data_IF_648608121940
#
_entry.id   IF_648608121940
#
_cell.length_a   1.000
_cell.length_b   1.000
_cell.length_c   1.000
_cell.angle_alpha   90.00
_cell.angle_beta   90.00
_cell.angle_gamma   90.00
#
_symmetry.space_group_name_H-M   'P 1'
#
loop_
_entity.id
_entity.type
_entity.pdbx_description
1 polymer ?
#
# COMPACT_ATOMS: atom_id res chain seq x y z
N UNK A 1 68.63 -1.55 8.01
CA UNK A 1 68.54 0.04 8.03
C UNK A 1 67.01 0.48 7.43
N UNK A 2 66.32 1.37 7.93
CA UNK A 2 65.37 2.43 7.45
C UNK A 2 64.40 1.56 6.13
N UNK A 3 62.84 1.38 6.48
CA UNK A 3 61.67 2.22 6.46
C UNK A 3 61.38 1.76 4.90
N UNK A 4 60.16 1.28 4.73
CA UNK A 4 59.04 2.31 4.26
C UNK A 4 58.88 2.35 2.83
N UNK A 5 57.68 1.60 1.83
CA UNK A 5 56.87 2.00 1.66
C UNK A 5 55.57 1.40 1.20
N UNK A 6 54.38 1.80 1.32
CA UNK A 6 53.21 0.84 0.87
C UNK A 6 52.63 1.86 -0.21
N UNK A 7 52.50 1.11 -1.57
CA UNK A 7 51.64 1.59 -2.62
C UNK A 7 51.29 0.71 -3.65
N UNK A 8 50.82 0.56 -4.28
CA UNK A 8 49.29 1.67 -4.91
C UNK A 8 48.31 0.39 -4.92
N UNK A 9 47.16 0.57 -4.80
CA UNK A 9 45.82 0.30 -5.07
C UNK A 9 45.76 0.89 -6.78
N UNK A 10 45.85 0.38 -8.43
CA UNK A 10 45.01 0.67 -8.85
C UNK A 10 44.18 0.01 -9.87
N UNK A 11 43.00 -0.04 -9.45
CA UNK A 11 42.08 0.83 -10.87
C UNK A 11 41.84 -0.15 -11.20
N UNK A 12 40.85 -0.92 -11.31
CA UNK A 12 39.76 -1.49 -12.50
C UNK A 12 38.01 -1.15 -11.49
N UNK A 13 37.16 -0.54 -11.96
CA UNK A 13 36.49 -0.66 -13.22
C UNK A 13 36.12 0.64 -13.62
N UNK A 14 35.49 0.58 -14.77
CA UNK A 14 34.95 1.56 -16.03
C UNK A 14 33.67 1.32 -15.35
N UNK A 15 32.77 2.32 -15.12
CA UNK A 15 31.51 2.49 -15.46
C UNK A 15 30.74 3.49 -15.35
N UNK A 16 30.71 4.09 -16.55
CA UNK A 16 30.52 5.69 -16.78
C UNK A 16 29.35 6.35 -15.86
N UNK A 17 30.12 7.60 -15.32
CA UNK A 17 29.41 8.61 -14.64
C UNK A 17 28.15 8.97 -15.81
N UNK A 18 27.14 8.57 -16.45
CA UNK A 18 26.22 9.52 -17.38
C UNK A 18 25.03 9.05 -16.26
N UNK A 19 25.04 9.95 -15.35
CA UNK A 19 23.78 9.83 -14.46
C UNK A 19 24.24 11.50 -13.96
N UNK A 20 23.68 12.60 -14.45
CA UNK A 20 23.53 13.99 -13.64
C UNK A 20 21.71 14.03 -13.53
N UNK A 21 21.62 12.99 -13.09
CA UNK A 21 19.73 12.34 -12.91
C UNK A 21 20.27 12.80 -11.35
N UNK A 22 19.36 13.47 -10.55
CA UNK A 22 19.05 13.66 -8.84
C UNK A 22 18.86 11.53 -8.42
N UNK A 23 19.69 11.38 -7.76
CA UNK A 23 19.66 10.15 -6.92
C UNK A 23 17.75 9.64 -6.96
N UNK A 24 17.08 10.69 -6.19
CA UNK A 24 16.14 11.13 -6.18
C UNK A 24 14.63 10.78 -7.34
N UNK A 25 15.38 10.89 -8.53
CA UNK A 25 14.52 11.28 -9.86
C UNK A 25 14.58 9.88 -10.15
N UNK A 26 15.36 9.46 -10.18
CA UNK A 26 16.13 7.88 -10.88
C UNK A 26 15.65 7.37 -10.04
N UNK A 27 15.36 6.90 -8.91
CA UNK A 27 14.35 6.25 -8.10
C UNK A 27 13.08 6.45 -8.02
N UNK A 28 12.51 7.49 -7.94
CA UNK A 28 11.15 7.93 -8.24
C UNK A 28 10.61 7.13 -9.55
N UNK A 29 11.64 7.06 -10.70
CA UNK A 29 10.94 6.91 -11.69
C UNK A 29 10.81 5.25 -12.00
N UNK A 30 12.31 4.50 -10.98
CA UNK A 30 12.01 2.75 -10.87
C UNK A 30 10.99 2.78 -10.35
N UNK A 31 10.60 3.30 -9.29
CA UNK A 31 9.25 3.14 -8.77
C UNK A 31 8.26 2.69 -9.10
N UNK A 32 7.95 4.07 -10.18
CA UNK A 32 6.50 4.50 -10.70
C UNK A 32 6.50 3.52 -12.24
N UNK A 33 7.54 3.00 -12.49
CA UNK A 33 7.55 1.78 -13.73
C UNK A 33 7.69 0.62 -13.50
N UNK A 34 8.37 0.26 -12.47
CA UNK A 34 8.87 -1.04 -12.21
C UNK A 34 7.86 -1.45 -11.05
N UNK A 35 8.28 -0.86 -9.48
CA UNK A 35 7.48 -2.24 -8.38
C UNK A 35 6.54 -1.29 -8.31
N UNK A 36 6.11 -0.24 -8.64
CA UNK A 36 4.63 0.11 -8.36
C UNK A 36 3.21 -0.45 -8.99
N UNK A 37 3.97 -0.80 -10.29
CA UNK A 37 2.96 -1.53 -11.54
C UNK A 37 2.05 -2.69 -10.71
N UNK A 38 2.69 -3.77 -10.29
CA UNK A 38 2.16 -5.20 -10.15
C UNK A 38 1.32 -4.44 -9.00
N UNK A 39 1.73 -3.59 -7.55
CA UNK A 39 0.88 -3.07 -6.77
C UNK A 39 -0.40 -2.22 -7.37
N UNK A 40 -0.24 -1.48 -8.24
CA UNK A 40 -1.46 -1.08 -9.02
C UNK A 40 -2.39 -1.98 -9.49
N UNK A 41 -2.24 -2.96 -10.24
CA UNK A 41 -2.73 -4.22 -11.17
C UNK A 41 -3.64 -4.91 -9.95
N UNK A 42 -3.35 -4.66 -8.34
CA UNK A 42 -3.62 -5.81 -7.63
C UNK A 42 -4.83 -4.62 -6.58
N UNK A 43 -4.76 -3.40 -6.74
CA UNK A 43 -5.31 -2.24 -6.41
C UNK A 43 -6.92 -2.28 -7.23
N UNK A 44 -6.62 -2.22 -8.46
CA UNK A 44 -7.47 -2.40 -9.52
C UNK A 44 -8.42 -3.71 -9.08
N UNK A 45 -7.88 -4.85 -9.19
CA UNK A 45 -8.60 -5.54 -8.76
C UNK A 45 -9.59 -5.61 -7.13
N UNK A 46 -8.76 -4.94 -6.69
CA UNK A 46 -9.77 -4.85 -5.01
C UNK A 46 -10.52 -3.99 -5.29
N UNK A 47 -10.42 -3.09 -5.84
CA UNK A 47 -11.35 -1.97 -6.11
C UNK A 47 -13.10 -2.53 -6.70
N UNK A 48 -12.70 -3.49 -7.80
CA UNK A 48 -13.73 -4.53 -8.35
C UNK A 48 -13.75 -5.51 -7.28
N UNK A 49 -13.02 -5.85 -6.02
CA UNK A 49 -13.82 -7.08 -5.52
C UNK A 49 -14.69 -6.49 -4.78
N UNK A 50 -14.34 -4.96 -4.37
CA UNK A 50 -15.45 -3.97 -3.53
C UNK A 50 -16.55 -3.75 -4.24
N UNK A 51 -16.78 -3.76 -5.72
CA UNK A 51 -18.08 -3.57 -6.13
C UNK A 51 -18.95 -4.94 -6.19
N UNK A 52 -18.14 -6.32 -5.98
CA UNK A 52 -18.82 -7.15 -5.77
C UNK A 52 -19.10 -8.09 -4.85
N UNK A 53 -18.19 -7.19 -4.02
CA UNK A 53 -19.16 -7.57 -2.29
C UNK A 53 -20.50 -6.55 -2.16
N UNK A 54 -20.39 -5.27 -3.06
CA UNK A 54 -21.85 -4.67 -2.53
C UNK A 54 -22.78 -5.95 -2.66
N UNK A 55 -22.87 -6.56 -3.84
CA UNK A 55 -24.05 -7.42 -4.26
C UNK A 55 -24.05 -8.41 -3.35
N UNK A 56 -23.27 -8.52 -2.40
CA UNK A 56 -23.41 -10.14 -1.59
C UNK A 56 -23.76 -9.48 -0.10
N UNK A 57 -23.88 -8.48 0.41
CA UNK A 57 -24.57 -7.96 1.52
C UNK A 57 -26.02 -8.04 1.75
N UNK A 58 -26.78 -8.87 0.84
CA UNK A 58 -27.68 -9.21 1.16
C UNK A 58 -28.24 -10.45 1.79
N UNK A 59 -26.68 -11.11 1.80
CA UNK A 59 -26.57 -12.80 2.05
C UNK A 59 -25.29 -12.76 3.28
N UNK A 60 -24.97 -12.04 4.65
CA UNK A 60 -23.88 -11.51 5.09
C UNK A 60 -22.70 -12.93 5.34
N UNK A 61 -23.54 -14.30 5.22
CA UNK A 61 -22.39 -15.19 5.72
C UNK A 61 -21.72 -15.43 4.32
N UNK A 62 -22.76 -15.22 3.04
CA UNK A 62 -21.61 -15.04 1.52
C UNK A 62 -21.17 -14.15 1.44
N UNK A 63 -21.38 -12.79 2.12
CA UNK A 63 -20.64 -11.86 2.18
C UNK A 63 -19.16 -11.81 2.70
N UNK A 64 -19.52 -12.24 3.99
CA UNK A 64 -18.31 -12.57 5.43
C UNK A 64 -17.26 -13.25 4.30
N UNK A 65 -17.90 -14.48 3.99
CA UNK A 65 -17.08 -15.75 3.11
C UNK A 65 -15.72 -14.84 2.03
N UNK A 66 -16.92 -13.82 1.60
CA UNK A 66 -16.02 -13.47 -0.10
C UNK A 66 -15.07 -12.71 0.94
N UNK A 67 -15.19 -11.75 1.75
CA UNK A 67 -14.51 -10.89 2.13
C UNK A 67 -12.99 -11.92 2.95
N UNK A 68 -13.47 -12.52 3.56
CA UNK A 68 -12.33 -13.78 4.28
C UNK A 68 -11.40 -14.52 3.26
N UNK A 69 -12.21 -14.82 2.48
CA UNK A 69 -11.03 -15.86 1.68
C UNK A 69 -11.05 -15.38 -0.13
N UNK A 70 -11.41 -13.95 -0.13
CA UNK A 70 -10.70 -13.42 -1.60
C UNK A 70 -9.89 -12.15 -1.51
N UNK A 71 -10.91 -11.16 -0.25
CA UNK A 71 -10.02 -9.99 -0.72
C UNK A 71 -9.62 -9.73 0.72
N UNK A 72 -9.66 -9.85 1.90
CA UNK A 72 -8.35 -10.08 2.78
C UNK A 72 -6.84 -10.92 2.32
N UNK A 73 -7.11 -12.50 1.82
CA UNK A 73 -5.75 -12.77 1.65
C UNK A 73 -4.99 -11.76 0.27
N UNK A 74 -5.88 -11.35 -0.72
CA UNK A 74 -5.25 -10.22 -1.40
C UNK A 74 -4.53 -9.12 -1.30
N UNK A 75 -5.50 -8.20 -0.06
CA UNK A 75 -4.43 -7.13 0.71
C UNK A 75 -3.52 -7.57 1.27
N UNK A 76 -3.36 -8.47 1.84
CA UNK A 76 -2.24 -9.05 2.66
C UNK A 76 -1.08 -9.50 1.97
N UNK A 77 -1.46 -10.02 0.96
CA UNK A 77 -0.19 -10.41 -0.34
C UNK A 77 0.17 -8.71 -0.67
N UNK A 78 -0.47 -7.80 -1.05
CA UNK A 78 -0.22 -6.60 -1.38
C UNK A 78 0.39 -5.39 -0.11
N UNK A 79 0.08 -5.94 0.84
CA UNK A 79 0.70 -5.43 2.05
C UNK A 79 2.44 -5.66 2.22
N UNK A 80 2.50 -7.31 2.09
CA UNK A 80 3.84 -7.88 2.12
C UNK A 80 4.66 -7.38 0.74
N UNK A 81 4.01 -7.28 -0.27
CA UNK A 81 4.74 -6.63 -1.44
C UNK A 81 5.21 -5.45 -1.12
N UNK A 82 4.33 -4.42 -0.58
CA UNK A 82 4.90 -3.17 -0.44
C UNK A 82 5.42 -3.29 0.75
N UNK A 83 5.91 -3.63 1.46
CA UNK A 83 6.56 -4.16 2.97
C UNK A 83 8.20 -4.25 2.27
N UNK A 84 8.01 -5.02 1.12
CA UNK A 84 9.44 -5.17 0.13
C UNK A 84 9.41 -4.36 -0.20
N UNK A 85 9.51 -3.87 -0.95
CA UNK A 85 9.67 -2.68 -1.67
C UNK A 85 9.88 -1.51 -0.74
N UNK A 86 9.43 -1.47 0.50
CA UNK A 86 10.07 -0.01 1.27
C UNK A 86 11.40 -0.54 1.92
N UNK A 87 11.73 -1.74 1.81
CA UNK A 87 13.05 -2.19 2.25
C UNK A 87 14.18 -1.78 1.27
N UNK A 88 14.13 -1.09 0.44
CA UNK A 88 14.54 -1.15 -1.34
C UNK A 88 14.53 0.54 -1.68
N UNK A 89 13.73 1.02 -0.94
CA UNK A 89 13.95 2.54 -1.05
C UNK A 89 15.01 3.21 -0.33
N UNK A 90 15.57 4.23 -1.12
CA UNK A 90 17.15 4.72 -0.46
C UNK A 90 16.39 6.22 0.04
N UNK A 91 15.88 6.82 -0.95
CA UNK A 91 15.57 8.46 -1.02
C UNK A 91 14.51 8.86 0.07
N UNK A 92 14.63 9.63 1.06
CA UNK A 92 12.86 10.16 1.70
C UNK A 92 11.99 10.34 1.03
N UNK A 93 12.11 11.24 -0.21
CA UNK A 93 10.91 11.26 -0.50
C UNK A 93 10.02 10.41 -1.59
N UNK A 94 10.76 9.24 -2.09
CA UNK A 94 10.08 8.29 -2.39
C UNK A 94 9.87 7.28 -1.15
N UNK A 95 10.50 7.14 -0.51
CA UNK A 95 9.93 6.69 1.04
C UNK A 95 8.68 7.02 1.66
N UNK A 96 8.91 8.74 1.77
CA UNK A 96 7.49 9.18 2.25
C UNK A 96 6.60 8.33 1.53
N UNK A 97 6.45 8.56 -0.04
CA UNK A 97 5.31 8.55 -1.34
C UNK A 97 5.23 6.95 -0.78
N UNK A 98 5.99 6.10 -0.53
CA UNK A 98 5.53 4.88 0.00
C UNK A 98 4.86 4.42 0.84
N UNK A 99 5.42 4.93 2.10
CA UNK A 99 4.53 4.78 3.31
C UNK A 99 3.32 5.13 3.22
N UNK A 100 3.25 6.19 2.57
CA UNK A 100 1.62 6.73 2.11
C UNK A 100 0.56 4.87 1.66
N UNK A 101 1.30 4.92 0.81
CA UNK A 101 0.91 3.57 0.07
C UNK A 101 0.79 2.47 1.13
N UNK A 102 1.53 2.10 1.88
CA UNK A 102 2.02 1.17 2.63
C UNK A 102 0.54 1.31 3.97
N UNK A 103 0.86 2.58 4.30
CA UNK A 103 -1.13 3.26 5.00
C UNK A 103 -2.11 2.87 5.06
N UNK A 104 -2.23 2.85 3.46
CA UNK A 104 -3.69 2.93 2.95
C UNK A 104 -4.17 1.54 2.63
N UNK A 105 -3.08 0.88 2.54
CA UNK A 105 -3.36 -0.31 2.18
C UNK A 105 -3.81 -1.47 3.46
N UNK A 106 -2.93 -1.02 4.76
CA UNK A 106 -2.77 -1.49 6.08
C UNK A 106 -4.50 -1.18 6.65
N UNK A 107 -4.83 0.08 6.57
CA UNK A 107 -5.95 0.65 7.12
C UNK A 107 -6.97 -0.08 6.45
N UNK A 108 -6.88 0.25 4.93
CA UNK A 108 -8.16 -0.36 4.04
C UNK A 108 -7.92 -1.89 4.63
N UNK A 109 -6.97 -3.07 4.80
CA UNK A 109 -6.67 -4.24 5.29
C UNK A 109 -8.00 -4.03 6.82
N UNK A 110 -7.54 -3.32 7.81
CA UNK A 110 -8.31 -3.19 8.82
C UNK A 110 -9.60 -2.65 8.95
N UNK A 111 -10.22 -1.86 7.80
CA UNK A 111 -11.32 -1.96 7.57
C UNK A 111 -12.37 -3.02 6.82
N UNK A 112 -11.70 -3.83 6.32
CA UNK A 112 -12.07 -4.78 5.45
C UNK A 112 -12.37 -6.14 6.80
N UNK A 113 -11.38 -6.31 7.78
CA UNK A 113 -11.27 -7.13 8.76
C UNK A 113 -12.63 -6.94 9.64
N UNK A 114 -12.57 -5.77 9.81
CA UNK A 114 -13.58 -4.99 11.22
C UNK A 114 -15.29 -5.38 9.95
N UNK A 115 -14.78 -5.10 8.85
CA UNK A 115 -16.04 -5.30 7.96
C UNK A 115 -16.61 -6.97 7.82
N UNK A 116 -15.21 -7.36 7.78
CA UNK A 116 -16.23 -9.19 8.02
C UNK A 116 -16.91 -9.86 9.82
N UNK A 117 -16.28 -8.42 10.05
CA UNK A 117 -16.58 -9.11 12.24
C UNK A 117 -17.99 -8.19 11.91
N UNK A 118 -18.41 -7.60 11.46
CA UNK A 118 -19.77 -6.73 10.81
C UNK A 118 -20.55 -7.80 10.49
N UNK A 119 -19.83 -8.78 9.36
CA UNK A 119 -20.94 -9.82 8.48
C UNK A 119 -21.23 -10.78 9.25
N UNK A 120 -20.38 -11.09 10.69
CA UNK A 120 -20.54 -11.99 11.24
C UNK A 120 -21.43 -12.09 12.10
N UNK A 121 -21.79 -10.65 12.98
CA UNK A 121 -23.19 -10.55 13.65
C UNK A 121 -23.92 -10.53 12.63
N UNK A 122 -24.30 -10.32 11.68
CA UNK A 122 -25.60 -10.17 10.66
C UNK A 122 -25.88 -11.62 9.97
N UNK A 123 -25.09 -12.63 10.55
CA UNK A 123 -25.68 -13.77 10.07
C UNK A 123 -27.05 -14.42 10.97
N UNK A 124 -28.08 -14.69 10.27
CA UNK A 124 -29.41 -14.63 10.60
C UNK A 124 -29.06 -16.54 11.45
N UNK A 125 -29.85 -16.83 12.91
CA UNK A 125 -31.11 -15.80 12.92
C UNK A 125 -30.42 -14.04 13.96
N UNK A 126 -30.19 -13.55 13.90
CA UNK A 126 -29.47 -12.41 14.35
C UNK A 126 -30.46 -11.56 15.82
N UNK A 127 -29.70 -11.43 16.88
CA UNK A 127 -29.78 -10.77 17.97
C UNK A 127 -29.46 -9.72 18.50
N UNK A 128 -30.43 -9.06 19.71
CA UNK A 128 -30.57 -7.45 19.82
C UNK A 128 -29.06 -7.38 20.17
N UNK A 129 -28.52 -8.21 20.68
CA UNK A 129 -26.90 -8.02 21.21
C UNK A 129 -26.16 -8.21 20.04
N UNK A 130 -26.45 -9.05 18.87
CA UNK A 130 -25.33 -8.72 17.49
C UNK A 130 -25.88 -7.64 16.56
N UNK A 131 -27.05 -6.80 16.62
CA UNK A 131 -27.66 -5.64 16.17
C UNK A 131 -26.83 -4.71 16.92
N UNK A 132 -27.10 -4.51 18.24
CA UNK A 132 -26.05 -3.62 18.92
C UNK A 132 -24.83 -3.48 18.83
N UNK A 133 -24.27 -4.55 19.04
CA UNK A 133 -22.56 -4.47 18.68
C UNK A 133 -22.18 -4.21 17.19
N UNK A 134 -23.26 -4.51 16.23
CA UNK A 134 -23.22 -3.79 15.10
C UNK A 134 -22.94 -2.56 14.90
N UNK A 135 -23.78 -2.04 15.21
CA UNK A 135 -24.28 -0.58 15.58
C UNK A 135 -23.10 0.38 16.28
N UNK A 136 -22.57 -0.18 17.11
CA UNK A 136 -21.62 0.03 18.32
C UNK A 136 -20.22 0.47 17.03
N UNK A 137 -19.83 -0.74 16.52
CA UNK A 137 -18.78 -0.37 15.13
C UNK A 137 -19.09 -0.09 13.95
N UNK A 138 -20.29 0.28 13.37
CA UNK A 138 -20.24 1.31 12.88
C UNK A 138 -19.43 2.31 12.59
N UNK A 139 -19.73 3.51 13.53
CA UNK A 139 -18.63 4.52 12.99
C UNK A 139 -17.30 4.59 12.81
N UNK A 140 -16.84 3.41 13.75
CA UNK A 140 -14.95 2.25 13.46
C UNK A 140 -14.96 2.33 12.30
N UNK A 141 -16.05 1.50 11.73
CA UNK A 141 -15.81 1.53 10.26
C UNK A 141 -15.59 2.89 9.15
N UNK A 142 -16.61 3.50 9.74
CA UNK A 142 -17.03 4.99 8.96
C UNK A 142 -15.31 5.63 9.15
N UNK A 143 -14.90 5.48 10.03
CA UNK A 143 -13.71 6.47 10.65
C UNK A 143 -12.74 6.07 9.37
N UNK A 144 -12.36 4.61 9.71
CA UNK A 144 -11.32 3.60 8.36
C UNK A 144 -11.43 4.13 7.56
N UNK A 145 -12.73 4.02 6.37
CA UNK A 145 -13.55 4.66 5.14
C UNK A 145 -12.87 6.29 5.29
N UNK A 146 -12.94 6.83 5.72
CA UNK A 146 -12.72 8.35 5.73
C UNK A 146 -10.92 8.36 5.90
N UNK A 147 -10.39 7.69 6.71
CA UNK A 147 -8.61 7.55 6.61
C UNK A 147 -8.27 7.14 5.19
N UNK A 148 -8.67 6.06 4.70
CA UNK A 148 -8.49 5.81 3.39
C UNK A 148 -8.47 6.37 2.70
N UNK A 149 -9.31 7.10 2.63
CA UNK A 149 -9.42 8.16 1.64
C UNK A 149 -8.64 9.32 1.57
N UNK A 150 -8.44 9.97 2.70
CA UNK A 150 -7.55 10.69 3.34
C UNK A 150 -6.25 10.79 2.40
N UNK A 151 -5.84 9.15 3.04
CA UNK A 151 -4.58 8.42 3.03
C UNK A 151 -4.47 9.19 1.11
N UNK A 152 -5.20 7.85 0.68
CA UNK A 152 -5.44 8.00 -0.85
C UNK A 152 -5.08 9.52 -1.47
N UNK A 153 -5.98 10.63 -1.34
CA UNK A 153 -5.76 11.93 -1.77
C UNK A 153 -4.15 12.35 -1.45
N UNK A 154 -3.50 12.32 -0.13
CA UNK A 154 -2.21 12.59 0.14
C UNK A 154 -1.41 11.76 -0.96
N UNK A 155 -1.18 10.32 -0.75
CA UNK A 155 -0.28 9.98 -1.86
C UNK A 155 -0.44 10.57 -3.27
N UNK A 156 -1.99 11.07 -3.51
CA UNK A 156 -1.83 11.31 -5.15
C UNK A 156 -1.62 12.79 -5.13
N UNK A 157 -1.54 13.70 -4.40
CA UNK A 157 -1.02 14.96 -4.19
C UNK A 157 0.41 14.55 -3.95
N UNK A 158 0.97 13.73 -3.06
CA UNK A 158 2.26 13.97 -3.00
C UNK A 158 3.20 12.78 -4.26
N UNK A 159 2.49 12.37 -5.29
CA UNK A 159 3.18 11.77 -6.20
C UNK A 159 3.36 13.24 -7.41
N UNK A 160 1.70 13.47 -7.27
CA UNK A 160 2.15 14.51 -8.21
C UNK A 160 3.19 15.80 -8.59
N UNK A 161 2.95 15.98 -6.83
CA UNK A 161 4.70 16.96 -6.53
C UNK A 161 5.98 17.02 -6.93
N UNK A 162 6.02 14.98 -6.69
CA UNK A 162 7.43 14.45 -7.30
C UNK A 162 7.18 14.43 -8.86
N UNK A 163 5.87 14.51 -9.42
CA UNK A 163 6.01 14.19 -11.28
C UNK A 163 6.59 15.69 -11.25
N UNK A 164 5.47 16.91 -10.77
CA UNK A 164 5.89 18.01 -11.34
C UNK A 164 7.16 18.55 -10.92
N UNK A 165 7.98 18.12 -10.04
CA UNK A 165 9.39 18.21 -9.64
C UNK A 165 10.68 17.94 -10.38
N UNK A 166 9.94 16.73 -11.00
CA UNK A 166 11.28 15.76 -11.72
C UNK A 166 11.19 16.09 -13.34
N UNK A 167 9.65 15.78 -13.52
CA UNK A 167 9.50 16.24 -15.08
C UNK A 167 9.87 18.01 -15.66
N UNK A 168 10.17 18.58 -14.49
CA UNK A 168 10.30 20.14 -15.06
C UNK A 168 12.06 20.89 -14.34
N UNK A 169 12.81 19.09 -14.32
CA UNK A 169 14.04 19.29 -14.06
C UNK A 169 15.08 19.24 -15.63
#
# INVERSE_FOLDING_TARGET
>A
MKKIFFLLLTLFIVGGCNANGQPAEDEFNEYNNEDRIALFEKSEKISDMGAKLIEKYSEPEKAQIYVNEEILPLLKDVKSQAENVDQKLETNEVQELHQLFLDQVTTLTDMFELQSDMLELQVPPVSEEDQQKTEELYPELQQLSDEVDQIGQNYSEKRKQLEEKYESS
#
